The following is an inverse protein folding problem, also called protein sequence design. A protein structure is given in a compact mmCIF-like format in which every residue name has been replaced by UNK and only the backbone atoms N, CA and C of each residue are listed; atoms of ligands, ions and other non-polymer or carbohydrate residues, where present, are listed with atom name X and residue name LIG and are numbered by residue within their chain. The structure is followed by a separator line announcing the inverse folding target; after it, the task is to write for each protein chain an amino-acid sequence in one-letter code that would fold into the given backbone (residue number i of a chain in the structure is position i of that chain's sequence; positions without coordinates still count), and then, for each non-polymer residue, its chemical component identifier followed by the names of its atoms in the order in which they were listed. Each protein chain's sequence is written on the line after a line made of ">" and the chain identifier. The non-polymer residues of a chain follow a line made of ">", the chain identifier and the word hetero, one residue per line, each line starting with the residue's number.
data_IF_896815265905
#
_entry.id   IF_896815265905
#
_cell.length_a   1.000
_cell.length_b   1.000
_cell.length_c   1.000
_cell.angle_alpha   90.00
_cell.angle_beta   90.00
_cell.angle_gamma   90.00
#
_symmetry.space_group_name_H-M   'P 1'
#
loop_
_entity.id
_entity.type
_entity.pdbx_description
1 polymer ?
#
# COMPACT_ATOMS: atom_id res chain seq x y z
N UNK A 1 26.69 3.93 0.44
CA UNK A 1 26.10 4.04 1.90
C UNK A 1 24.50 4.35 1.85
N UNK A 2 23.55 3.43 2.33
CA UNK A 2 21.94 3.79 2.16
C UNK A 2 21.57 5.13 3.36
N UNK A 3 20.82 6.29 3.14
CA UNK A 3 20.99 7.12 4.20
C UNK A 3 19.45 7.20 4.26
N UNK A 4 18.57 6.71 3.05
CA UNK A 4 16.75 6.94 3.26
C UNK A 4 16.55 5.83 2.74
N UNK A 5 15.06 4.73 3.30
CA UNK A 5 14.26 4.08 2.72
C UNK A 5 13.20 4.96 2.27
N UNK A 6 12.43 4.41 1.06
CA UNK A 6 11.00 5.06 0.64
C UNK A 6 10.73 3.56 0.10
N UNK A 7 9.11 3.85 1.01
CA UNK A 7 8.23 2.73 0.86
C UNK A 7 7.02 3.01 -0.08
N UNK A 8 6.21 1.44 -0.42
CA UNK A 8 4.69 2.20 -0.68
C UNK A 8 4.36 1.83 0.20
N UNK A 9 2.71 1.52 0.40
CA UNK A 9 1.84 1.41 1.41
C UNK A 9 1.03 0.27 1.11
N UNK A 10 0.02 0.57 0.27
CA UNK A 10 -0.96 -1.02 0.28
C UNK A 10 -0.60 -2.38 -0.15
N UNK A 11 0.06 -3.20 0.44
CA UNK A 11 0.71 -4.85 -0.48
C UNK A 11 2.27 -4.85 0.99
N UNK A 12 2.39 -3.49 1.05
CA UNK A 12 4.45 -2.80 1.88
C UNK A 12 4.11 -3.21 2.98
N UNK A 13 3.23 -1.73 3.95
CA UNK A 13 3.70 -1.33 4.94
C UNK A 13 2.13 -1.93 5.54
N UNK A 14 1.27 -1.81 4.77
CA UNK A 14 -0.11 -2.51 5.21
C UNK A 14 -0.43 -3.27 4.57
N UNK A 15 -0.92 -4.72 5.33
CA UNK A 15 -1.40 -6.02 5.04
C UNK A 15 -2.66 -5.48 4.42
N UNK A 16 -2.79 -5.16 2.85
CA UNK A 16 -4.23 -4.75 2.29
C UNK A 16 -5.62 -5.68 2.27
N UNK A 17 -4.79 -7.08 2.26
CA UNK A 17 -5.68 -7.89 2.16
C UNK A 17 -6.24 -8.47 3.33
N UNK A 18 -5.56 -8.49 3.96
CA UNK A 18 -6.08 -8.72 5.68
C UNK A 18 -6.92 -7.96 6.34
N UNK A 19 -6.82 -6.43 5.65
CA UNK A 19 -7.61 -5.32 6.46
C UNK A 19 -8.64 -4.99 5.48
N UNK A 20 -8.88 -5.72 3.96
CA UNK A 20 -9.75 -5.48 3.26
C UNK A 20 -10.96 -6.76 3.53
N UNK A 21 -10.10 -7.99 3.49
CA UNK A 21 -11.04 -8.89 4.37
C UNK A 21 -12.03 -8.76 5.41
N UNK A 22 -11.08 -8.20 6.67
CA UNK A 22 -11.95 -7.73 8.44
C UNK A 22 -12.84 -6.83 7.97
N UNK A 23 -12.23 -5.63 7.39
CA UNK A 23 -13.40 -4.17 6.79
C UNK A 23 -14.65 -5.25 6.22
N UNK A 24 -14.30 -6.01 5.18
CA UNK A 24 -16.04 -6.32 4.55
C UNK A 24 -16.60 -7.09 5.57
N UNK A 25 -16.12 -7.95 6.20
CA UNK A 25 -16.97 -9.20 7.58
C UNK A 25 -17.89 -7.51 8.34
N UNK A 26 -16.62 -7.16 8.75
CA UNK A 26 -17.52 -5.63 9.60
C UNK A 26 -18.93 -5.04 9.01
N UNK A 27 -18.41 -4.18 7.43
CA UNK A 27 -19.69 -4.01 6.37
C UNK A 27 -20.58 -4.95 6.74
N UNK A 28 -20.37 -6.05 5.88
CA UNK A 28 -21.76 -6.68 5.98
C UNK A 28 -22.18 -6.55 7.14
N UNK A 29 -22.18 -7.08 8.24
CA UNK A 29 -22.59 -6.65 9.53
C UNK A 29 -23.19 -5.77 9.90
N UNK A 30 -22.54 -4.23 9.24
CA UNK A 30 -22.97 -3.08 9.57
C UNK A 30 -24.62 -3.37 8.74
N UNK A 31 -24.45 -3.57 7.70
CA UNK A 31 -25.99 -3.65 6.82
C UNK A 31 -26.20 -5.02 6.20
N UNK A 32 -26.61 -5.72 7.79
CA UNK A 32 -27.07 -7.15 7.81
C UNK A 32 -28.82 -7.18 7.50
N UNK A 33 -29.40 -5.71 7.86
CA UNK A 33 -30.85 -5.57 7.44
C UNK A 33 -30.77 -5.48 5.76
N UNK A 34 -30.31 -5.61 5.59
CA UNK A 34 -30.30 -5.26 3.68
C UNK A 34 -29.54 -6.69 3.07
N UNK A 35 -29.12 -7.09 3.78
CA UNK A 35 -28.17 -8.36 3.24
C UNK A 35 -28.23 -9.85 3.92
N UNK A 36 -29.42 -10.49 4.25
CA UNK A 36 -29.65 -11.39 5.32
C UNK A 36 -29.90 -12.41 4.70
N UNK A 37 -30.47 -11.94 3.10
CA UNK A 37 -30.90 -13.73 2.37
C UNK A 37 -29.66 -13.81 1.90
N UNK A 38 -28.46 -13.23 1.79
CA UNK A 38 -26.94 -13.77 1.05
C UNK A 38 -26.16 -14.44 2.38
N UNK A 39 -25.60 -15.49 2.25
CA UNK A 39 -24.64 -16.36 3.08
C UNK A 39 -23.48 -14.94 3.52
N UNK A 40 -23.48 -14.61 4.23
CA UNK A 40 -22.25 -13.77 4.91
C UNK A 40 -20.47 -14.06 3.77
N UNK A 41 -20.11 -15.62 4.32
CA UNK A 41 -19.00 -15.61 3.40
C UNK A 41 -19.14 -15.79 1.83
N UNK A 42 -20.21 -16.00 1.44
CA UNK A 42 -20.55 -15.80 -0.24
C UNK A 42 -20.43 -14.28 -0.48
N UNK A 43 -21.03 -13.16 0.28
CA UNK A 43 -20.79 -12.25 0.21
C UNK A 43 -19.48 -11.84 0.09
N UNK A 44 -18.41 -12.13 1.27
CA UNK A 44 -17.42 -11.20 1.63
C UNK A 44 -16.24 -11.65 0.63
N UNK A 45 -16.73 -13.26 0.35
CA UNK A 45 -15.99 -14.00 -0.54
C UNK A 45 -15.74 -13.40 -2.70
N UNK A 46 -16.99 -13.35 -2.84
CA UNK A 46 -17.27 -12.60 -3.93
C UNK A 46 -17.44 -10.98 -3.91
N UNK A 47 -16.81 -10.03 -3.22
CA UNK A 47 -16.01 -8.77 -2.42
C UNK A 47 -14.97 -8.83 -3.20
N UNK A 48 -14.09 -9.70 -2.76
CA UNK A 48 -12.94 -9.96 -2.72
C UNK A 48 -12.55 -10.03 -3.95
N UNK A 49 -12.94 -11.34 -4.80
CA UNK A 49 -12.97 -11.53 -5.98
C UNK A 49 -13.15 -10.31 -6.86
N UNK A 50 -14.28 -9.42 -6.67
CA UNK A 50 -14.51 -8.22 -7.75
C UNK A 50 -13.31 -7.45 -7.20
N UNK A 51 -12.81 -7.14 -6.38
CA UNK A 51 -12.07 -6.01 -5.89
C UNK A 51 -10.37 -6.28 -6.84
N UNK A 52 -10.21 -7.80 -6.97
CA UNK A 52 -9.30 -8.10 -7.62
C UNK A 52 -7.97 -7.17 -7.89
N UNK A 53 -7.49 -7.77 -6.38
CA UNK A 53 -6.27 -7.14 -5.80
C UNK A 53 -6.09 -5.25 -5.88
N UNK A 54 -7.25 -4.74 -5.54
CA UNK A 54 -7.46 -3.38 -5.87
C UNK A 54 -7.21 -3.19 -7.13
N UNK A 55 -7.39 -3.62 -8.23
CA UNK A 55 -7.72 -3.05 -9.97
C UNK A 55 -8.74 -2.95 -10.36
N UNK A 56 -9.78 -3.02 -9.48
CA UNK A 56 -11.42 -2.80 -9.91
C UNK A 56 -11.49 -1.65 -8.45
N UNK A 57 -11.95 -0.67 -8.93
CA UNK A 57 -13.00 0.52 -8.13
C UNK A 57 -13.82 -0.05 -7.47
N UNK A 58 -13.78 0.82 -6.21
CA UNK A 58 -14.96 0.13 -5.20
C UNK A 58 -16.32 0.56 -5.46
N UNK A 59 -16.33 1.51 -6.40
CA UNK A 59 -17.72 1.79 -7.23
C UNK A 59 -18.80 0.64 -7.86
N UNK A 60 -17.67 0.33 -8.74
CA UNK A 60 -17.57 -0.80 -9.63
C UNK A 60 -18.39 -2.19 -9.09
N UNK A 61 -17.06 -2.53 -7.96
CA UNK A 61 -17.55 -3.47 -7.10
C UNK A 61 -18.67 -3.65 -6.75
N UNK A 62 -19.36 -2.38 -5.86
CA UNK A 62 -20.22 -2.54 -5.47
C UNK A 62 -21.63 -2.56 -6.39
N UNK A 63 -21.60 -1.39 -7.34
CA UNK A 63 -22.55 -2.03 -8.05
C UNK A 63 -22.61 -3.16 -9.04
N UNK A 64 -21.51 -3.97 -8.87
CA UNK A 64 -21.97 -5.46 -9.52
C UNK A 64 -22.31 -6.44 -8.70
N UNK A 65 -22.26 -6.11 -7.06
CA UNK A 65 -22.67 -7.01 -5.91
C UNK A 65 -24.18 -6.77 -5.88
N UNK A 66 -24.32 -5.23 -5.69
CA UNK A 66 -25.85 -5.04 -6.02
C UNK A 66 -26.62 -5.87 -7.26
N UNK A 67 -26.31 -5.64 -7.50
CA UNK A 67 -26.47 -6.06 -9.13
C UNK A 67 -27.15 -7.86 -9.16
N UNK A 68 -25.71 -8.48 -8.81
CA UNK A 68 -25.82 -9.95 -8.79
C UNK A 68 -26.96 -10.37 -7.65
N UNK A 69 -26.66 -9.88 -6.78
CA UNK A 69 -27.61 -10.26 -5.45
C UNK A 69 -29.21 -9.57 -5.43
N UNK A 70 -29.26 -8.85 -6.19
CA UNK A 70 -30.70 -8.21 -6.37
C UNK A 70 -30.81 -7.17 -5.71
N UNK A 71 -30.15 -7.06 -4.76
CA UNK A 71 -29.96 -5.41 -3.68
C UNK A 71 -30.94 -4.42 -4.10
N UNK A 72 -31.86 -4.12 -3.73
CA UNK A 72 -32.92 -2.97 -4.38
C UNK A 72 -32.63 -2.03 -2.92
N UNK A 73 -32.33 -2.54 -1.68
CA UNK A 73 -32.65 -1.41 -0.46
C UNK A 73 -31.43 -0.58 -0.05
N UNK A 74 -30.15 -1.30 -0.71
CA UNK A 74 -28.85 -0.47 -0.89
C UNK A 74 -28.32 0.57 -2.09
N UNK A 75 -27.70 1.65 -1.93
CA UNK A 75 -27.20 2.30 -2.93
C UNK A 75 -25.61 1.78 -2.96
N UNK A 76 -25.28 2.08 -3.98
CA UNK A 76 -23.70 1.77 -4.52
C UNK A 76 -22.57 3.07 -3.30
N UNK A 77 -23.29 4.06 -3.54
CA UNK A 77 -22.76 5.27 -2.89
C UNK A 77 -22.52 4.69 -0.99
N UNK A 78 -23.95 4.11 -0.64
CA UNK A 78 -24.08 4.24 0.66
C UNK A 78 -22.82 3.32 1.17
N UNK A 79 -22.37 2.22 0.40
CA UNK A 79 -21.69 0.95 0.74
C UNK A 79 -19.93 1.69 0.16
N UNK A 80 -20.20 2.48 -0.60
CA UNK A 80 -18.70 2.93 -1.06
C UNK A 80 -18.19 4.26 -0.07
N UNK A 81 -19.29 5.29 0.60
CA UNK A 81 -19.27 5.29 1.91
C UNK A 81 -18.47 5.34 3.07
N UNK A 82 -19.69 4.27 3.49
CA UNK A 82 -19.10 3.47 4.52
C UNK A 82 -17.42 2.62 4.25
N UNK A 83 -17.21 2.42 2.79
CA UNK A 83 -15.63 2.15 2.74
C UNK A 83 -15.11 3.27 3.01
N UNK A 84 -15.21 4.50 2.22
CA UNK A 84 -13.90 5.41 2.13
C UNK A 84 -14.02 5.77 3.81
N UNK A 85 -14.73 5.58 4.40
CA UNK A 85 -15.07 6.19 6.13
C UNK A 85 -14.43 5.42 7.30
N UNK A 86 -14.68 4.03 7.04
CA UNK A 86 -14.31 3.08 7.72
C UNK A 86 -13.00 2.06 7.86
N UNK A 87 -12.70 2.15 6.45
CA UNK A 87 -11.64 1.09 6.22
C UNK A 87 -10.43 1.61 7.11
N UNK A 88 -10.00 2.50 7.22
CA UNK A 88 -9.19 2.77 7.92
C UNK A 88 -9.25 2.52 9.65
N UNK A 89 -10.17 1.51 9.84
CA UNK A 89 -10.20 1.12 11.45
C UNK A 89 -10.11 -0.39 11.59
N UNK A 90 -9.66 -0.76 10.33
CA UNK A 90 -9.54 -2.14 10.06
C UNK A 90 -8.31 -2.39 9.08
N UNK A 91 -7.25 -1.08 9.65
CA UNK A 91 -5.74 -1.40 8.72
C UNK A 91 -4.99 -1.98 9.98
N UNK A 92 -4.66 -3.05 9.06
CA UNK A 92 -3.35 -4.11 10.15
C UNK A 92 -2.35 -3.83 9.18
N UNK A 93 -1.40 -3.39 9.69
CA UNK A 93 0.62 -3.93 9.66
C UNK A 93 0.86 -4.84 8.79
N UNK A 94 1.77 -4.74 8.41
CA UNK A 94 2.63 -6.11 8.21
C UNK A 94 3.32 -6.64 9.40
N UNK A 95 3.75 -7.94 9.49
CA UNK A 95 4.76 -8.13 10.29
C UNK A 95 5.52 -7.63 10.92
N UNK A 96 6.24 -6.85 11.55
CA UNK A 96 7.64 -6.56 12.35
C UNK A 96 7.56 -4.64 11.05
N UNK A 97 6.41 -4.40 10.96
CA UNK A 97 6.56 -2.86 9.96
C UNK A 97 6.81 -2.14 11.35
N UNK A 98 6.19 -1.89 12.46
CA UNK A 98 6.80 -0.75 13.06
C UNK A 98 8.19 -1.20 13.66
N UNK A 99 9.23 -2.59 14.05
CA UNK A 99 10.39 -2.63 14.36
C UNK A 99 11.38 -2.15 13.41
N UNK A 100 10.66 -2.37 11.67
CA UNK A 100 11.60 -1.98 10.65
C UNK A 100 11.87 -0.74 11.23
N UNK A 101 10.64 -0.35 10.99
CA UNK A 101 10.28 2.02 10.81
C UNK A 101 11.69 2.66 12.13
N UNK A 102 11.25 2.11 13.29
CA UNK A 102 11.98 1.71 14.72
C UNK A 102 13.40 2.09 14.54
N UNK A 103 14.10 1.31 13.48
CA UNK A 103 15.23 0.54 13.73
C UNK A 103 15.69 1.85 12.71
N UNK A 104 14.99 1.83 11.70
CA UNK A 104 15.76 3.03 10.61
C UNK A 104 15.54 4.30 11.19
N UNK A 105 14.86 4.74 12.10
CA UNK A 105 15.13 5.86 12.85
C UNK A 105 16.08 5.72 13.98
N UNK A 106 16.47 5.00 14.21
CA UNK A 106 17.66 4.94 15.63
C UNK A 106 18.80 4.72 14.83
N UNK A 107 18.87 4.50 13.26
CA UNK A 107 20.08 4.63 12.77
C UNK A 107 20.33 5.52 11.95
N UNK A 108 19.24 6.64 12.29
CA UNK A 108 19.09 7.76 11.19
C UNK A 108 19.12 7.41 10.10
N UNK A 109 18.47 6.71 9.60
CA UNK A 109 17.81 6.27 8.19
C UNK A 109 16.87 7.03 8.06
N UNK A 110 16.71 8.46 7.46
CA UNK A 110 15.32 8.84 6.44
C UNK A 110 14.47 8.20 6.02
N UNK A 111 13.09 8.29 6.11
CA UNK A 111 12.04 7.30 6.02
C UNK A 111 11.28 8.10 4.65
N UNK A 112 10.70 7.71 3.94
CA UNK A 112 10.00 7.82 3.13
C UNK A 112 8.53 7.25 2.99
N UNK A 113 7.26 7.91 2.44
CA UNK A 113 5.89 6.95 1.88
C UNK A 113 6.07 7.74 0.14
N UNK A 114 5.89 6.69 -0.80
CA UNK A 114 4.78 7.05 -2.13
C UNK A 114 3.67 5.86 -1.96
N UNK A 115 2.28 6.67 -2.32
CA UNK A 115 1.57 5.30 -2.40
C UNK A 115 0.28 6.10 -3.56
N UNK A 116 0.23 5.05 -4.23
CA UNK A 116 -0.72 5.53 -5.19
C UNK A 116 -2.59 5.89 -4.73
N UNK A 117 -3.08 6.74 -4.63
CA UNK A 117 -4.55 6.60 -4.47
C UNK A 117 -5.10 7.59 -3.98
N UNK A 118 -6.09 8.09 -3.65
CA UNK A 118 -6.51 9.22 -3.08
C UNK A 118 -5.95 9.55 -1.56
N UNK A 119 -5.82 10.94 -1.47
CA UNK A 119 -5.24 11.97 -0.35
C UNK A 119 -6.01 11.53 0.81
N UNK A 120 -6.98 11.52 1.12
CA UNK A 120 -7.61 11.81 2.51
C UNK A 120 -7.76 10.27 3.13
N UNK A 121 -7.68 9.10 2.23
CA UNK A 121 -8.02 7.68 2.45
C UNK A 121 -6.67 7.78 2.59
N UNK A 122 -5.65 7.64 1.98
CA UNK A 122 -4.54 7.02 2.29
C UNK A 122 -3.24 7.71 3.16
N UNK A 123 -3.84 9.03 3.43
CA UNK A 123 -3.59 9.57 5.00
C UNK A 123 -4.21 9.39 6.23
N UNK A 124 -5.61 8.81 6.31
CA UNK A 124 -6.51 8.29 7.34
C UNK A 124 -5.58 7.19 7.16
N UNK A 125 -5.34 6.32 6.41
CA UNK A 125 -4.86 5.04 6.94
C UNK A 125 -3.14 5.15 7.00
N UNK A 126 -2.12 5.57 6.75
CA UNK A 126 -1.41 6.24 7.30
C UNK A 126 -1.18 6.63 9.04
N UNK A 127 -2.39 7.14 9.27
CA UNK A 127 -2.33 7.76 10.99
C UNK A 127 -2.64 6.34 11.70
N UNK A 128 -4.01 5.63 11.04
CA UNK A 128 -4.37 4.19 11.75
C UNK A 128 -3.35 3.42 11.94
N UNK A 129 -2.24 3.40 10.94
CA UNK A 129 -1.14 2.95 11.22
C UNK A 129 0.44 3.45 12.16
N UNK A 130 -0.06 4.79 12.49
CA UNK A 130 1.05 5.54 13.22
C UNK A 130 2.03 5.81 12.43
N UNK A 131 2.09 5.55 11.20
CA UNK A 131 3.16 5.53 10.21
C UNK A 131 3.64 7.35 10.36
N UNK A 132 2.87 8.35 9.96
CA UNK A 132 2.97 9.32 10.36
C UNK A 132 3.46 10.29 11.30
N UNK A 133 3.97 9.07 12.09
CA UNK A 133 5.37 9.75 13.78
C UNK A 133 6.48 9.29 13.26
N UNK A 134 6.52 8.34 12.13
CA UNK A 134 8.20 8.41 11.86
C UNK A 134 8.46 9.11 10.53
N UNK A 135 7.62 9.84 9.55
CA UNK A 135 8.21 10.51 8.75
C UNK A 135 7.31 11.79 8.04
N UNK A 136 8.01 12.73 7.80
CA UNK A 136 6.85 13.64 6.98
C UNK A 136 6.68 14.10 5.85
N UNK A 137 7.92 13.38 5.43
CA UNK A 137 8.15 12.54 3.45
C UNK A 137 6.92 11.93 3.35
N UNK A 138 5.74 12.36 3.22
CA UNK A 138 4.50 11.32 2.74
C UNK A 138 4.05 11.59 0.94
N UNK A 139 4.09 11.20 -0.11
CA UNK A 139 3.54 11.44 -0.98
C UNK A 139 2.58 10.17 -1.40
N UNK A 140 1.44 11.19 -1.75
CA UNK A 140 0.06 10.69 -2.44
C UNK A 140 0.06 10.83 -3.82
N UNK A 141 -0.53 10.39 -4.35
CA UNK A 141 -0.19 10.30 -6.37
C UNK A 141 -1.30 11.29 -6.83
N UNK A 142 -2.51 11.56 -5.96
CA UNK A 142 -3.60 12.68 -5.76
C UNK A 142 -3.09 13.72 -5.76
N UNK A 143 -2.54 14.19 -4.68
CA UNK A 143 -1.91 15.09 -4.10
C UNK A 143 -0.87 15.75 -4.53
N UNK A 144 -0.11 14.89 -5.33
CA UNK A 144 1.17 15.37 -6.19
C UNK A 144 0.51 15.63 -7.75
N UNK A 145 -0.57 15.24 -8.00
CA UNK A 145 -1.16 15.34 -9.84
C UNK A 145 -0.42 14.12 -10.41
N UNK A 146 0.65 13.41 -10.34
CA UNK A 146 1.48 11.91 -11.12
C UNK A 146 1.44 10.91 -9.82
N UNK A 147 1.62 9.68 -10.62
CA UNK A 147 1.40 8.60 -9.63
C UNK A 147 2.44 7.43 -10.21
N UNK A 148 3.06 6.53 -9.25
CA UNK A 148 4.14 5.80 -9.62
C UNK A 148 3.37 4.84 -11.22
N UNK A 149 4.14 4.12 -11.85
CA UNK A 149 5.51 4.36 -11.93
C UNK A 149 6.23 5.85 -12.57
N UNK A 150 5.52 7.00 -12.50
CA UNK A 150 6.27 8.20 -12.92
C UNK A 150 7.11 8.83 -12.76
N UNK A 151 8.70 8.81 -13.18
CA UNK A 151 9.75 9.25 -12.62
C UNK A 151 9.59 10.42 -11.57
N UNK A 152 9.21 11.18 -12.24
CA UNK A 152 8.95 12.36 -11.19
C UNK A 152 8.30 12.15 -9.65
N UNK A 153 7.74 11.10 -9.10
CA UNK A 153 7.30 11.39 -7.69
C UNK A 153 8.23 10.59 -7.35
N UNK A 154 9.09 9.82 -7.40
CA UNK A 154 10.19 9.47 -6.99
C UNK A 154 11.67 10.08 -6.61
N UNK A 155 11.43 11.35 -7.69
CA UNK A 155 12.29 12.70 -7.82
C UNK A 155 12.08 13.47 -6.77
N UNK A 156 11.00 13.84 -6.76
CA UNK A 156 10.20 14.81 -5.26
C UNK A 156 10.15 14.32 -4.03
N UNK A 157 10.34 12.95 -3.93
CA UNK A 157 11.01 12.37 -2.46
C UNK A 157 11.99 12.36 -2.41
N UNK A 158 12.97 11.76 -3.33
CA UNK A 158 14.76 11.78 -2.87
C UNK A 158 15.10 13.41 -2.82
N UNK A 159 14.18 14.63 -3.46
CA UNK A 159 14.72 15.94 -3.29
C UNK A 159 13.60 16.16 -1.51
N UNK A 160 12.35 15.97 -1.01
CA UNK A 160 12.25 16.07 0.41
C UNK A 160 13.14 15.68 0.81
N UNK A 161 13.83 14.18 1.03
CA UNK A 161 14.53 13.83 1.57
C UNK A 161 16.12 14.56 1.87
N UNK A 162 16.51 15.25 0.78
CA UNK A 162 17.65 15.70 0.44
C UNK A 162 18.41 14.18 0.61
N UNK A 163 18.31 13.13 -0.28
CA UNK A 163 19.41 12.17 -0.34
C UNK A 163 19.67 12.32 -2.41
N UNK A 164 20.50 11.62 -3.05
CA UNK A 164 20.68 10.85 -4.38
C UNK A 164 19.86 9.78 -4.06
N UNK A 165 19.64 9.68 -5.64
CA UNK A 165 19.30 7.94 -5.48
C UNK A 165 19.61 6.53 -5.35
N UNK A 166 20.87 6.47 -5.74
CA UNK A 166 22.01 5.93 -5.42
C UNK A 166 22.35 5.68 -3.25
N UNK A 167 21.62 6.50 -2.61
CA UNK A 167 21.52 6.69 -1.29
C UNK A 167 20.57 6.09 -0.70
N UNK A 168 19.89 5.81 -1.74
CA UNK A 168 17.93 5.29 -1.36
C UNK A 168 17.69 4.12 -1.93
N UNK A 169 17.00 3.24 -0.59
CA UNK A 169 16.04 1.92 -1.47
C UNK A 169 14.64 2.01 -1.28
N UNK A 170 14.29 1.86 -2.08
CA UNK A 170 12.74 2.16 -2.10
C UNK A 170 12.15 0.70 -2.15
N UNK A 171 11.27 0.45 -1.35
CA UNK A 171 10.62 -1.31 -0.60
C UNK A 171 8.98 -1.21 -1.30
N UNK A 172 8.68 -2.15 -2.15
CA UNK A 172 7.30 -2.21 -2.72
C UNK A 172 6.83 -3.66 -2.92
N UNK A 173 5.43 -3.72 -3.14
CA UNK A 173 5.13 -4.87 -3.85
C UNK A 173 5.09 -5.04 -5.14
N UNK A 174 4.71 -4.15 -6.05
CA UNK A 174 4.48 -4.22 -7.38
C UNK A 174 5.65 -3.89 -8.01
N UNK A 175 5.71 -4.93 -8.73
CA UNK A 175 6.80 -4.71 -9.87
C UNK A 175 7.04 -3.57 -10.90
N UNK A 176 6.26 -3.24 -11.44
CA UNK A 176 6.68 -2.16 -12.47
C UNK A 176 6.03 -0.93 -12.10
N UNK A 177 5.35 -0.19 -10.54
CA UNK A 177 5.26 0.77 -10.51
C UNK A 177 5.93 1.00 -9.28
N UNK A 178 6.48 0.23 -8.32
CA UNK A 178 7.57 0.52 -7.61
C UNK A 178 8.77 0.03 -7.48
N UNK A 179 9.28 -1.49 -7.86
CA UNK A 179 10.55 -1.87 -8.16
C UNK A 179 11.16 -0.91 -9.55
N UNK A 180 10.37 -1.56 -10.70
CA UNK A 180 11.22 -1.18 -11.68
C UNK A 180 10.67 0.23 -12.02
N UNK A 181 10.03 0.75 -11.35
CA UNK A 181 9.59 2.65 -11.27
C UNK A 181 10.63 3.62 -10.61
N UNK A 182 10.99 2.49 -9.73
CA UNK A 182 11.93 3.62 -8.44
C UNK A 182 13.52 3.09 -9.26
N UNK A 183 14.16 1.96 -9.60
CA UNK A 183 15.12 1.91 -10.53
C UNK A 183 15.32 2.83 -11.87
N UNK A 184 14.33 3.18 -12.61
CA UNK A 184 14.59 4.23 -13.79
C UNK A 184 15.08 5.36 -13.23
N UNK A 185 14.93 5.90 -11.84
CA UNK A 185 15.93 6.86 -11.18
C UNK A 185 16.84 6.86 -10.42
N UNK A 186 17.43 5.38 -10.21
CA UNK A 186 18.53 5.31 -9.76
C UNK A 186 18.43 4.57 -8.59
N UNK A 187 16.64 4.49 -8.21
CA UNK A 187 17.50 4.04 -6.70
C UNK A 187 17.19 2.57 -6.43
N UNK A 188 17.45 1.98 -5.68
CA UNK A 188 17.63 0.59 -5.39
C UNK A 188 16.44 -0.04 -4.92
N UNK A 189 15.49 -0.61 -5.59
CA UNK A 189 14.37 -1.24 -5.98
C UNK A 189 14.70 -2.72 -5.00
N UNK A 190 13.69 -2.75 -4.02
CA UNK A 190 13.40 -3.75 -3.13
C UNK A 190 12.14 -4.55 -3.53
N UNK A 191 12.18 -5.22 -3.70
CA UNK A 191 10.74 -6.32 -4.21
C UNK A 191 10.78 -6.87 -2.27
N UNK A 192 9.54 -6.31 -2.01
CA UNK A 192 8.41 -7.17 -1.16
C UNK A 192 7.87 -7.91 -1.47
N UNK A 193 7.70 -9.34 -1.78
CA UNK A 193 7.43 -10.41 -2.36
C UNK A 193 5.38 -10.79 -2.08
N UNK A 194 4.89 -10.50 -3.34
CA UNK A 194 3.69 -10.95 -3.13
C UNK A 194 3.50 -12.12 -4.14
N UNK A 195 2.56 -12.99 -3.89
CA UNK A 195 2.18 -14.31 -4.42
C UNK A 195 1.55 -13.93 -5.67
N UNK A 196 0.62 -12.56 -5.47
CA UNK A 196 0.21 -11.97 -6.49
C UNK A 196 0.56 -12.13 -8.22
N UNK A 197 2.27 -11.31 -8.25
CA UNK A 197 2.98 -11.70 -9.06
C UNK A 197 3.89 -12.50 -9.40
N UNK A 198 3.13 -13.30 -9.18
CA UNK A 198 3.73 -15.02 -9.08
C UNK A 198 5.73 -14.88 -10.23
N UNK A 199 5.26 -14.83 -11.25
CA UNK A 199 6.50 -14.82 -12.14
C UNK A 199 7.52 -13.86 -12.12
N UNK A 200 7.01 -12.60 -11.11
CA UNK A 200 8.13 -11.51 -11.11
C UNK A 200 9.46 -12.39 -10.37
N UNK A 201 10.33 -12.17 -10.90
CA UNK A 201 11.97 -12.23 -10.05
C UNK A 201 12.66 -10.75 -10.03
N UNK A 202 13.35 -10.85 -8.84
CA UNK A 202 14.00 -9.55 -8.22
C UNK A 202 15.03 -10.16 -7.87
N UNK A 203 16.72 -10.11 -7.84
CA UNK A 203 17.61 -9.50 -7.17
C UNK A 203 17.70 -9.39 -5.38
N UNK A 204 16.91 -8.32 -5.17
CA UNK A 204 16.96 -8.10 -4.17
C UNK A 204 15.01 -8.27 -3.54
N UNK A 205 15.31 -8.89 -2.75
CA UNK A 205 13.28 -9.37 -2.20
C UNK A 205 13.89 -9.64 -1.25
N UNK A 206 12.73 -9.16 -0.50
CA UNK A 206 12.01 -9.84 0.94
C UNK A 206 10.99 -10.21 1.31
N UNK A 207 10.56 -11.11 2.22
CA UNK A 207 9.58 -11.92 2.46
C UNK A 207 9.39 -11.43 4.07
N UNK A 208 10.09 -10.31 4.72
CA UNK A 208 9.92 -9.98 5.91
C UNK A 208 10.91 -9.17 5.97
N UNK A 209 9.34 -7.75 6.53
CA UNK A 209 10.07 -6.50 6.50
C UNK A 209 11.63 -6.06 6.92
N UNK A 210 11.92 -6.71 8.07
CA UNK A 210 13.05 -6.86 9.04
C UNK A 210 14.26 -7.23 8.04
N UNK A 211 14.10 -7.77 6.65
CA UNK A 211 14.95 -8.15 6.07
C UNK A 211 15.74 -6.94 4.49
N UNK A 212 14.57 -5.89 5.26
CA UNK A 212 15.72 -4.82 4.31
C UNK A 212 16.68 -4.32 4.86
N UNK A 213 16.83 -4.54 5.83
CA UNK A 213 18.14 -4.23 6.68
C UNK A 213 19.16 -4.53 6.21
N UNK A 214 19.52 -5.57 5.76
CA UNK A 214 20.43 -6.46 5.46
C UNK A 214 20.76 -5.68 3.97
N UNK A 215 20.53 -4.72 3.40
CA UNK A 215 20.99 -3.69 2.20
C UNK A 215 20.88 -2.58 2.47
N UNK A 216 20.95 -2.25 3.89
CA UNK A 216 21.27 -0.76 4.48
C UNK A 216 23.13 -0.61 4.22
N UNK A 217 23.55 -1.82 4.15
CA UNK A 217 25.19 -2.16 4.22
C UNK A 217 26.05 -1.98 2.82
N UNK A 218 24.89 -1.96 1.35
CA UNK A 218 25.34 -2.74 0.55
C UNK A 218 26.34 -0.86 0.12
N UNK A 219 27.56 -1.62 -0.07
CA UNK A 219 28.47 0.05 -0.58
C UNK A 219 27.90 0.52 -2.02
N UNK A 220 27.30 1.21 -2.36
CA UNK A 220 27.11 1.66 -3.68
C UNK A 220 28.49 2.04 -4.69
N UNK A 221 28.70 0.71 -5.37
CA UNK A 221 29.43 0.60 -6.48
C UNK A 221 29.31 1.75 -7.19
N UNK A 222 30.40 2.94 -6.62
CA UNK A 222 30.61 4.18 -7.89
C UNK A 222 30.50 3.92 -9.36
N UNK A 223 29.86 3.64 -10.30
CA UNK A 223 30.19 3.48 -11.57
C UNK A 223 31.51 4.39 -11.98
N UNK A 224 32.29 3.87 -12.31
CA UNK A 224 33.68 4.56 -12.91
C UNK A 224 33.23 4.46 -14.43
#
# INVERSE_FOLDING_TARGET
>A
MIRAVLFDLDGTLLDRHQSLEQFIHDQYNRFISHLMNIEKSEYCSRFLELDNNGYTWKDTVYATLLSEYNITTLTQEQLLHDYITNFQHHCIPFQNMHELLQRLTQQNIKIGIITNGFTDFQMNNLRALNIHTYTNTILVSEAEGIKKPHPEIFERALKKLDVKAEECLYVGDHPENDVLGSEQVGILGVWKRDSFWGDFEHSRVVDDLLEVLSFLEIETKTRQ
#
